data_IF_077573428638
#
_entry.id   IF_077573428638
#
_cell.length_a   1.000
_cell.length_b   1.000
_cell.length_c   1.000
_cell.angle_alpha   90.00
_cell.angle_beta   90.00
_cell.angle_gamma   90.00
#
_symmetry.space_group_name_H-M   'P 1'
#
loop_
_entity.id
_entity.type
_entity.pdbx_description
1 polymer ?
#
# COMPACT_ATOMS: atom_id res chain seq x y z
N UNK A 1 -5.24 21.07 1.64
CA UNK A 1 -5.02 20.84 0.69
C UNK A 1 -3.31 19.93 1.27
N UNK A 2 -3.14 18.66 1.35
CA UNK A 2 -1.96 18.52 1.31
C UNK A 2 -1.48 17.84 0.48
N UNK A 3 -0.57 19.13 -0.56
CA UNK A 3 0.04 18.35 -1.58
C UNK A 3 1.17 17.03 -1.56
N UNK A 4 0.57 15.73 -2.43
CA UNK A 4 1.70 14.62 -1.94
C UNK A 4 2.77 15.29 -2.61
N UNK A 5 3.82 14.56 -2.37
CA UNK A 5 4.91 14.84 -3.25
C UNK A 5 4.65 13.58 -3.90
N UNK A 6 4.43 12.64 -4.07
CA UNK A 6 4.56 11.35 -5.26
C UNK A 6 2.73 11.55 -6.45
N UNK A 7 2.41 11.16 -7.16
CA UNK A 7 1.50 10.92 -8.20
C UNK A 7 0.64 9.57 -7.69
N UNK A 8 1.50 8.65 -7.71
CA UNK A 8 0.63 7.47 -7.00
C UNK A 8 0.26 7.03 -5.79
N UNK A 9 0.89 7.26 -4.77
CA UNK A 9 0.14 7.27 -3.34
C UNK A 9 0.53 8.11 -2.55
N UNK A 10 -0.07 8.67 -1.14
CA UNK A 10 -0.08 9.59 -0.42
C UNK A 10 1.30 9.59 0.36
N UNK A 11 2.15 10.45 0.53
CA UNK A 11 3.71 10.58 0.84
C UNK A 11 4.13 12.42 1.11
N UNK A 12 4.06 12.60 2.19
CA UNK A 12 4.15 14.05 2.73
C UNK A 12 5.50 14.61 2.07
N UNK A 13 5.72 16.00 1.64
CA UNK A 13 7.06 17.05 1.22
C UNK A 13 7.80 16.47 2.59
N UNK A 14 9.15 17.19 1.94
CA UNK A 14 10.29 16.53 2.72
C UNK A 14 9.96 17.90 4.49
N UNK A 15 9.70 18.91 4.21
CA UNK A 15 8.85 19.49 5.12
C UNK A 15 8.74 18.84 7.05
N UNK A 16 7.69 17.48 6.29
CA UNK A 16 7.36 17.03 7.56
C UNK A 16 8.58 16.05 8.01
N UNK A 17 9.43 15.47 7.35
CA UNK A 17 10.36 15.02 7.79
C UNK A 17 11.75 15.49 8.23
N UNK A 18 11.92 16.97 8.11
CA UNK A 18 12.40 17.88 9.12
C UNK A 18 12.42 17.73 10.64
N UNK A 19 11.07 17.86 10.78
CA UNK A 19 10.85 18.17 11.97
C UNK A 19 10.76 16.53 12.67
N UNK A 20 11.35 15.70 12.34
CA UNK A 20 11.25 14.31 13.02
C UNK A 20 10.18 13.59 12.75
N UNK A 21 9.44 13.86 11.61
CA UNK A 21 8.17 13.28 11.40
C UNK A 21 7.93 11.91 11.12
N UNK A 22 7.30 10.67 11.55
CA UNK A 22 7.65 9.40 10.82
C UNK A 22 6.12 9.60 10.07
N UNK A 23 6.31 9.26 8.94
CA UNK A 23 5.18 8.68 8.37
C UNK A 23 5.18 7.28 7.84
N UNK A 24 3.70 6.89 7.41
CA UNK A 24 3.41 5.53 7.41
C UNK A 24 2.27 5.42 6.13
N UNK A 25 2.36 4.99 5.11
CA UNK A 25 1.43 4.51 4.17
C UNK A 25 1.09 3.06 3.87
N UNK A 26 0.14 3.61 3.10
CA UNK A 26 -0.53 1.82 2.21
C UNK A 26 -0.84 2.07 1.05
N UNK A 27 -0.38 1.76 0.11
CA UNK A 27 -0.54 1.36 -1.43
C UNK A 27 -1.36 -0.06 -1.68
N UNK A 28 -2.81 -0.14 -0.94
CA UNK A 28 -3.38 -0.97 -0.82
C UNK A 28 -3.48 -2.17 -2.10
N UNK A 29 -3.41 -1.31 -3.58
CA UNK A 29 -4.20 -1.60 -4.68
C UNK A 29 -2.79 -2.22 -5.28
N UNK A 30 -1.67 -2.09 -4.73
CA UNK A 30 -0.16 -2.83 -5.49
C UNK A 30 0.63 -3.79 -4.03
N UNK A 31 -0.48 -4.19 -2.86
CA UNK A 31 -0.04 -4.77 -1.67
C UNK A 31 1.25 -3.89 -1.63
N UNK A 32 1.32 -2.99 -1.10
CA UNK A 32 2.42 -2.42 -0.58
C UNK A 32 2.45 -1.42 0.52
N UNK A 33 2.83 -1.67 1.85
CA UNK A 33 3.50 -0.89 2.40
C UNK A 33 4.59 -0.23 2.67
N UNK A 34 4.45 0.76 3.63
CA UNK A 34 5.65 2.01 3.14
C UNK A 34 5.73 2.66 4.66
N UNK A 35 6.92 2.92 4.97
CA UNK A 35 7.15 3.33 6.42
C UNK A 35 8.61 4.40 6.09
N UNK A 36 8.53 5.90 6.98
CA UNK A 36 9.36 6.66 6.43
C UNK A 36 9.85 7.23 7.82
N UNK A 37 11.38 6.97 8.57
CA UNK A 37 11.41 7.49 9.41
C UNK A 37 12.92 8.18 9.14
N UNK A 38 12.80 9.32 9.66
CA UNK A 38 13.98 10.47 9.65
C UNK A 38 15.08 9.96 11.26
N UNK A 39 16.11 9.78 10.82
CA UNK A 39 17.16 9.24 11.51
C UNK A 39 18.25 10.55 11.93
N UNK A 40 18.26 11.29 13.36
CA UNK A 40 18.67 12.78 13.68
C UNK A 40 19.72 12.01 14.82
N UNK A 41 20.71 11.62 14.83
CA UNK A 41 21.54 10.90 16.12
C UNK A 41 22.00 12.37 15.99
N UNK A 42 22.51 12.51 17.40
CA UNK A 42 23.05 13.71 18.47
C UNK A 42 24.91 14.30 17.86
N UNK A 43 25.16 12.99 17.43
CA UNK A 43 26.62 12.97 16.16
C UNK A 43 26.71 12.13 14.64
N UNK A 44 26.84 12.89 14.11
CA UNK A 44 26.73 12.43 12.92
C UNK A 44 25.59 12.65 11.69
N UNK A 45 25.84 12.35 10.45
CA UNK A 45 24.58 12.60 9.46
C UNK A 45 23.53 11.88 9.78
N UNK A 46 22.55 12.65 9.18
CA UNK A 46 21.16 13.10 9.43
C UNK A 46 20.63 12.17 7.96
N UNK A 47 20.07 10.70 8.31
CA UNK A 47 19.10 9.86 7.13
C UNK A 47 17.79 10.25 7.15
N UNK A 48 17.43 9.46 6.38
CA UNK A 48 15.78 9.02 5.70
C UNK A 48 15.86 7.33 5.86
N UNK A 49 15.26 6.74 6.31
CA UNK A 49 15.18 5.71 5.99
C UNK A 49 13.83 4.98 5.82
N UNK A 50 13.99 4.75 4.39
CA UNK A 50 12.51 3.98 4.21
C UNK A 50 12.23 2.24 4.04
N UNK A 51 11.32 2.15 4.30
CA UNK A 51 10.90 0.73 4.44
C UNK A 51 9.67 0.03 3.68
N UNK A 52 9.81 -0.36 2.58
CA UNK A 52 8.81 -1.35 1.56
C UNK A 52 8.31 -2.62 2.38
N UNK A 53 7.28 -2.88 2.54
CA UNK A 53 6.78 -4.88 2.57
C UNK A 53 5.04 -4.91 2.18
N UNK A 54 5.21 -5.99 2.17
CA UNK A 54 4.06 -7.01 1.02
C UNK A 54 2.99 -7.39 2.11
N UNK A 55 2.00 -7.62 1.79
CA UNK A 55 0.92 -8.11 3.18
C UNK A 55 0.37 -7.53 4.01
N UNK A 56 -0.49 -8.11 4.66
CA UNK A 56 -1.38 -7.19 5.86
C UNK A 56 -0.38 -7.51 7.07
N UNK A 57 0.60 -7.61 7.30
CA UNK A 57 1.46 -7.59 8.44
C UNK A 57 2.06 -6.34 8.79
N UNK A 58 2.10 -6.10 10.25
CA UNK A 58 2.93 -5.08 10.37
C UNK A 58 4.69 -5.37 9.71
N UNK A 59 5.28 -3.65 10.05
CA UNK A 59 6.93 -4.32 9.57
C UNK A 59 7.14 -5.27 10.63
N UNK A 60 7.31 -5.17 11.92
CA UNK A 60 8.17 -6.24 12.89
C UNK A 60 7.96 -7.38 12.51
N UNK A 61 6.74 -8.12 11.44
CA UNK A 61 6.48 -9.02 10.83
C UNK A 61 6.55 -9.69 9.24
N UNK A 62 6.84 -8.19 8.96
CA UNK A 62 7.19 -8.90 7.54
C UNK A 62 8.53 -9.38 7.28
N UNK A 63 8.18 -10.62 6.57
CA UNK A 63 9.38 -11.42 6.19
C UNK A 63 10.18 -10.51 5.13
N UNK A 64 9.77 -10.28 4.05
CA UNK A 64 10.04 -9.73 2.68
C UNK A 64 10.40 -7.65 2.92
N UNK A 65 10.24 -7.61 4.37
CA UNK A 65 10.69 -6.09 3.89
C UNK A 65 12.23 -5.13 3.93
N UNK A 66 12.26 -4.59 2.41
CA UNK A 66 12.63 -4.02 2.06
C UNK A 66 13.32 -3.07 2.75
N UNK A 67 14.76 -2.33 3.38
CA UNK A 67 14.83 -1.02 3.47
C UNK A 67 15.94 -0.47 3.02
N UNK A 68 15.81 1.15 3.07
CA UNK A 68 17.13 1.85 2.20
C UNK A 68 17.31 3.11 2.88
N UNK A 69 18.62 3.38 2.78
CA UNK A 69 19.02 4.95 3.60
C UNK A 69 19.04 5.80 2.44
N UNK A 70 18.81 7.00 2.81
CA UNK A 70 19.11 8.80 2.05
C UNK A 70 19.59 9.45 3.05
N UNK A 71 20.22 10.39 2.36
CA UNK A 71 20.49 11.48 3.09
C UNK A 71 19.03 12.68 3.27
N UNK A 72 19.09 13.36 5.25
CA UNK A 72 18.13 13.83 5.27
C UNK A 72 18.44 15.23 4.47
N UNK A 73 18.35 15.25 3.83
CA UNK A 73 17.91 16.72 2.37
C UNK A 73 16.96 16.36 1.60
N UNK A 74 16.55 17.95 0.84
CA UNK A 74 15.73 17.66 -0.27
C UNK A 74 16.02 16.43 -1.63
N UNK A 75 17.09 16.06 -1.46
CA UNK A 75 17.56 15.55 -2.41
C UNK A 75 17.55 13.95 -2.44
N UNK A 76 17.92 13.76 -1.12
CA UNK A 76 17.87 12.39 -0.59
C UNK A 76 16.38 11.88 -0.52
N UNK A 77 15.36 13.15 -0.18
CA UNK A 77 13.75 12.83 -0.18
C UNK A 77 13.48 12.38 -1.80
N UNK A 78 14.07 13.15 -2.99
CA UNK A 78 13.71 12.69 -4.29
C UNK A 78 14.12 11.70 -4.47
N UNK A 79 15.18 11.67 -3.96
CA UNK A 79 15.90 10.10 -4.19
C UNK A 79 14.91 8.71 -3.86
N UNK A 80 14.54 9.28 -2.38
CA UNK A 80 13.50 8.18 -1.79
C UNK A 80 12.30 7.62 -2.17
N UNK A 81 11.22 9.09 -3.13
CA UNK A 81 10.59 8.97 -3.90
C UNK A 81 10.85 7.99 -4.75
N UNK A 82 11.58 8.37 -6.23
CA UNK A 82 12.01 7.82 -6.75
C UNK A 82 12.36 6.27 -6.65
N UNK A 83 13.02 6.09 -5.65
CA UNK A 83 12.82 4.82 -5.03
C UNK A 83 11.60 3.62 -5.02
N UNK A 84 10.53 4.83 -3.63
CA UNK A 84 9.01 3.77 -4.18
C UNK A 84 8.64 3.88 -4.57
N UNK A 85 8.50 5.18 -5.87
CA UNK A 85 7.41 4.84 -6.56
C UNK A 85 8.01 3.85 -7.93
N UNK A 86 9.25 3.81 -8.16
CA UNK A 86 10.15 2.59 -8.63
C UNK A 86 9.27 1.19 -8.24
N UNK A 87 9.64 0.69 -7.05
CA UNK A 87 9.09 -0.13 -6.50
C UNK A 87 7.50 -0.58 -6.43
N UNK A 88 6.53 0.43 -6.35
CA UNK A 88 5.13 0.93 -6.79
C UNK A 88 4.84 0.35 -7.83
N UNK A 89 5.59 0.88 -9.16
CA UNK A 89 5.58 0.46 -10.43
C UNK A 89 5.87 -0.50 -11.01
N UNK A 90 6.55 -1.33 -10.43
CA UNK A 90 7.19 -3.24 -10.65
C UNK A 90 6.38 -3.86 -10.05
N UNK A 91 5.61 -3.49 -9.13
CA UNK A 91 4.44 -4.56 -8.19
C UNK A 91 3.29 -4.56 -9.61
N UNK A 92 2.81 -5.91 -9.05
CA UNK A 92 1.39 -6.00 -9.61
C UNK A 92 0.42 -5.66 -9.27
N UNK A 93 -1.31 -5.10 -9.68
CA UNK A 93 -1.84 -4.59 -9.22
C UNK A 93 -2.84 -5.75 -8.48
N UNK A 94 -3.01 -5.69 -7.27
CA UNK A 94 -3.56 -6.50 -6.66
C UNK A 94 -5.70 -6.01 -6.81
N UNK A 95 -6.17 -7.18 -6.78
CA UNK A 95 -7.88 -7.32 -7.12
C UNK A 95 -7.91 -6.56 -5.50
N UNK A 96 -8.70 -5.62 -5.28
CA UNK A 96 -9.08 -5.36 -4.20
C UNK A 96 -10.06 -6.10 -3.71
N UNK A 97 -10.73 -6.05 -2.22
CA UNK A 97 -11.94 -6.77 -1.66
C UNK A 97 -13.64 -6.37 -2.39
N UNK A 98 -13.44 -4.48 -3.02
CA UNK A 98 -14.16 -4.32 -3.85
C UNK A 98 -14.14 -4.63 -5.32
N UNK A 99 -13.17 -5.06 -5.95
CA UNK A 99 -12.79 -5.60 -7.09
C UNK A 99 -13.88 -6.80 -6.90
N UNK A 100 -13.62 -7.45 -5.93
CA UNK A 100 -13.54 -9.08 -5.94
C UNK A 100 -15.32 -9.10 -5.86
N UNK A 101 -15.95 -8.21 -5.06
CA UNK A 101 -17.45 -7.95 -4.61
C UNK A 101 -18.16 -7.44 -6.31
N UNK A 102 -17.49 -6.49 -6.21
CA UNK A 102 -17.87 -6.60 -7.94
C UNK A 102 -18.07 -7.60 -9.66
N UNK A 103 -16.62 -8.12 -9.43
CA UNK A 103 -16.15 -9.29 -10.28
C UNK A 103 -17.81 -10.75 -9.53
N UNK A 104 -18.04 -10.77 -8.34
CA UNK A 104 -18.99 -11.41 -8.13
C UNK A 104 -19.85 -11.49 -8.03
N UNK A 105 -20.57 -10.30 -8.20
CA UNK A 105 -21.87 -9.68 -8.59
C UNK A 105 -22.28 -9.52 -9.79
N UNK A 106 -21.23 -9.40 -10.82
CA UNK A 106 -21.52 -9.61 -12.12
C UNK A 106 -21.58 -10.98 -12.78
N UNK A 107 -21.09 -11.81 -12.04
CA UNK A 107 -21.11 -12.99 -12.05
C UNK A 107 -22.34 -14.07 -11.74
N UNK A 108 -22.53 -13.28 -10.75
CA UNK A 108 -24.04 -13.92 -9.95
C UNK A 108 -25.47 -12.91 -10.87
N UNK A 109 -25.21 -12.04 -11.20
CA UNK A 109 -25.93 -11.18 -12.19
C UNK A 109 -25.99 -12.03 -13.86
N UNK A 110 -25.45 -11.96 -14.00
CA UNK A 110 -24.95 -13.26 -15.54
C UNK A 110 -25.35 -14.38 -15.37
N UNK A 111 -25.20 -15.29 -14.39
CA UNK A 111 -25.51 -16.70 -14.17
C UNK A 111 -26.86 -16.77 -13.75
N UNK A 112 -27.32 -15.84 -12.90
CA UNK A 112 -28.91 -15.64 -12.18
C UNK A 112 -29.60 -14.88 -12.80
N UNK A 113 -30.78 -14.72 -13.60
CA UNK A 113 -31.90 -13.47 -13.78
C UNK A 113 -32.16 -12.58 -13.22
N UNK A 114 -32.84 -13.53 -11.80
CA UNK A 114 -32.98 -12.81 -10.64
C UNK A 114 -32.92 -13.44 -9.34
N UNK A 115 -33.69 -12.93 -8.31
CA UNK A 115 -33.03 -13.28 -6.95
C UNK A 115 -34.11 -14.57 -6.84
N UNK A 116 -35.16 -15.43 -7.66
CA UNK A 116 -35.56 -16.50 -6.66
C UNK A 116 -35.04 -17.70 -7.65
N UNK A 117 -33.91 -17.51 -8.58
CA UNK A 117 -33.57 -18.52 -9.34
C UNK A 117 -32.30 -18.44 -8.41
N UNK A 118 -31.78 -17.84 -8.05
CA UNK A 118 -30.28 -17.64 -7.02
C UNK A 118 -30.73 -18.09 -5.71
N UNK A 119 -31.73 -17.82 -5.33
CA UNK A 119 -32.44 -18.37 -4.04
C UNK A 119 -32.51 -20.03 -4.31
N UNK A 120 -32.86 -20.68 -5.54
CA UNK A 120 -33.36 -21.74 -5.13
C UNK A 120 -32.41 -23.08 -6.26
N UNK A 121 -31.43 -22.41 -6.06
CA UNK A 121 -29.81 -23.02 -6.32
C UNK A 121 -29.82 -24.15 -5.01
N UNK A 122 -29.57 -25.51 -5.13
CA UNK A 122 -29.45 -26.65 -4.13
C UNK A 122 -28.09 -27.05 -4.10
N UNK A 123 -27.09 -26.21 -4.71
CA UNK A 123 -26.19 -26.97 -4.19
C UNK A 123 -25.51 -25.78 -3.02
N UNK A 124 -26.22 -24.64 -3.56
CA UNK A 124 -25.59 -22.96 -3.07
C UNK A 124 -26.40 -23.24 -1.09
N UNK A 125 -27.65 -24.27 -1.09
CA UNK A 125 -28.14 -24.12 -0.13
C UNK A 125 -28.02 -25.01 1.01
N UNK A 126 -27.49 -26.09 0.02
CA UNK A 126 -26.02 -27.36 1.24
C UNK A 126 -25.24 -26.74 1.42
N UNK A 127 -24.33 -25.54 0.64
CA UNK A 127 -23.24 -24.85 1.55
C UNK A 127 -23.24 -24.01 2.25
N UNK A 128 -24.75 -23.62 2.68
CA UNK A 128 -24.85 -22.87 3.86
C UNK A 128 -25.49 -23.40 5.31
N UNK A 129 -25.99 -24.95 4.77
CA UNK A 129 -26.00 -26.00 6.25
C UNK A 129 -24.85 -26.42 6.77
#
# INVERSE_FOLDING_TARGET
MGSSASQYFEIPKFFVFGEKGIFTGSASEKDMNYKVVPNCPKEGDKTLRAYVWSGRSCLDKAEDAEMKEFPLSEEGHREMLDWLESVYLSRETVPTHIDKQRAYKELVCEEYLDLDDYLSDPERIKARL
#
